data_IF_670009654824
#
_entry.id   IF_670009654824
#
_cell.length_a   1.000
_cell.length_b   1.000
_cell.length_c   1.000
_cell.angle_alpha   90.00
_cell.angle_beta   90.00
_cell.angle_gamma   90.00
#
_symmetry.space_group_name_H-M   'P 1'
#
loop_
_entity.id
_entity.type
_entity.pdbx_description
1 polymer ?
#
# COMPACT_ATOMS: atom_id res chain seq x y z
N UNK A 1 10.02 19.49 -3.97
CA UNK A 1 8.86 18.87 -4.53
C UNK A 1 8.59 17.88 -4.94
N UNK A 2 9.28 17.82 -6.34
CA UNK A 2 9.17 16.67 -7.10
C UNK A 2 9.77 15.39 -6.66
N UNK A 3 11.27 15.14 -6.06
CA UNK A 3 11.59 13.88 -5.19
C UNK A 3 11.11 13.52 -3.75
N UNK A 4 10.29 14.56 -3.40
CA UNK A 4 9.66 13.59 -2.42
C UNK A 4 8.58 12.64 -2.92
N UNK A 5 7.32 13.54 -3.75
CA UNK A 5 6.57 12.89 -4.56
C UNK A 5 7.47 11.26 -5.16
N UNK A 6 8.44 11.38 -5.71
CA UNK A 6 9.17 10.39 -6.57
C UNK A 6 9.41 9.31 -5.38
N UNK A 7 9.87 9.37 -4.15
CA UNK A 7 10.23 8.50 -2.99
C UNK A 7 9.25 7.88 -2.38
N UNK A 8 7.95 8.68 -2.01
CA UNK A 8 6.81 8.07 -1.17
C UNK A 8 5.79 7.34 -2.46
N UNK A 9 6.06 7.34 -4.11
CA UNK A 9 5.22 6.98 -4.44
C UNK A 9 5.29 5.31 -4.72
N UNK A 10 6.59 4.99 -4.32
CA UNK A 10 6.60 3.28 -4.83
C UNK A 10 6.34 2.77 -3.19
N UNK A 11 5.60 3.50 -2.00
CA UNK A 11 5.41 2.67 -0.97
C UNK A 11 3.49 3.01 -1.00
N UNK A 12 3.42 3.90 -1.82
CA UNK A 12 1.77 4.03 -1.67
C UNK A 12 1.67 3.20 -2.91
N UNK A 13 1.98 2.64 -4.44
CA UNK A 13 1.93 1.36 -5.14
C UNK A 13 1.92 0.47 -4.42
N UNK A 14 3.00 -0.03 -3.74
CA UNK A 14 2.80 -1.49 -2.63
C UNK A 14 1.76 -1.58 -1.93
N UNK A 15 1.63 -0.21 -0.79
CA UNK A 15 0.31 -0.47 0.30
C UNK A 15 -1.03 -0.93 -0.66
N UNK A 16 -1.24 0.36 -1.88
CA UNK A 16 -2.50 -0.12 -2.77
C UNK A 16 -2.75 -1.72 -3.23
N UNK A 17 -1.92 -2.17 -3.59
CA UNK A 17 -1.32 -3.42 -3.79
C UNK A 17 -1.81 -4.50 -3.02
N UNK A 18 -1.26 -4.35 -1.67
CA UNK A 18 -1.67 -4.80 -0.85
C UNK A 18 -2.64 -4.83 0.12
N UNK A 19 -3.65 -3.79 -0.03
CA UNK A 19 -4.61 -3.30 0.37
C UNK A 19 -5.32 -4.06 -0.26
N UNK A 20 -5.41 -4.02 -1.46
CA UNK A 20 -6.51 -4.97 -2.95
C UNK A 20 -6.17 -6.07 -2.54
N UNK A 21 -5.43 -7.01 -2.26
CA UNK A 21 -4.71 -8.37 -2.12
C UNK A 21 -5.38 -8.91 -0.19
N UNK A 22 -5.93 -7.77 0.72
CA UNK A 22 -6.19 -7.78 2.09
C UNK A 22 -8.08 -8.24 1.92
N UNK A 23 -8.89 -7.32 0.96
CA UNK A 23 -9.79 -7.80 0.47
C UNK A 23 -10.10 -9.11 -0.11
N UNK A 24 -9.28 -9.75 -0.12
CA UNK A 24 -9.48 -11.22 -1.24
C UNK A 24 -9.85 -11.87 -0.36
N UNK A 25 -10.96 -13.23 0.17
CA UNK A 25 -10.40 -14.06 0.73
C UNK A 25 -10.86 -15.22 0.23
N UNK A 26 -9.78 -16.18 0.33
CA UNK A 26 -8.47 -16.28 1.11
C UNK A 26 -7.70 -15.77 1.22
N UNK A 27 -6.83 -15.15 2.49
CA UNK A 27 -5.59 -14.10 2.34
C UNK A 27 -4.63 -14.61 1.79
N UNK A 28 -4.03 -14.78 0.54
CA UNK A 28 -2.61 -15.19 0.08
C UNK A 28 -1.41 -15.31 0.53
N UNK A 29 -1.36 -14.30 1.51
CA UNK A 29 0.15 -14.30 2.69
C UNK A 29 -0.29 -15.18 3.74
N UNK A 30 -1.46 -16.01 4.43
CA UNK A 30 -2.21 -16.73 5.68
C UNK A 30 -1.04 -17.69 5.52
N UNK A 31 -0.10 -18.50 4.60
CA UNK A 31 0.46 -19.55 4.86
C UNK A 31 1.88 -18.84 5.01
N UNK A 32 2.23 -18.90 3.96
CA UNK A 32 3.76 -18.56 3.78
C UNK A 32 3.98 -16.86 3.10
N UNK A 33 4.22 -16.31 4.12
CA UNK A 33 4.19 -14.65 4.29
C UNK A 33 5.45 -14.21 3.84
N UNK A 34 6.71 -14.69 3.38
CA UNK A 34 8.14 -14.51 2.81
C UNK A 34 8.15 -14.50 1.48
N UNK A 35 7.59 -15.78 0.95
CA UNK A 35 7.51 -16.42 -0.33
C UNK A 35 6.08 -15.52 -1.24
N UNK A 36 5.27 -15.24 -0.37
CA UNK A 36 4.36 -14.36 -0.97
C UNK A 36 4.72 -13.06 -1.62
N UNK A 37 5.68 -12.58 -0.85
CA UNK A 37 5.76 -10.62 -1.22
C UNK A 37 6.94 -10.96 -1.65
N UNK A 38 7.88 -11.69 -2.08
CA UNK A 38 9.07 -11.98 -2.83
C UNK A 38 8.76 -12.26 -4.46
N UNK A 39 7.58 -13.67 -4.54
CA UNK A 39 7.45 -13.74 -5.11
C UNK A 39 6.12 -13.41 -6.37
N UNK A 40 5.39 -12.89 -5.45
CA UNK A 40 4.06 -12.06 -6.07
C UNK A 40 4.19 -10.30 -6.16
N UNK A 41 4.77 -9.87 -4.87
CA UNK A 41 4.72 -8.48 -4.60
C UNK A 41 5.85 -7.80 -5.42
N UNK A 42 7.38 -8.38 -5.07
CA UNK A 42 8.66 -8.06 -5.73
C UNK A 42 9.07 -8.36 -6.84
N UNK A 43 8.62 -9.84 -7.23
CA UNK A 43 9.00 -10.73 -8.71
C UNK A 43 10.45 -10.55 -8.61
N UNK A 44 11.15 -11.04 -8.00
CA UNK A 44 12.58 -10.75 -7.43
C UNK A 44 13.06 -11.23 -9.20
N UNK A 45 13.71 -11.05 -9.68
CA UNK A 45 15.05 -11.47 -10.67
C UNK A 45 15.84 -11.88 -10.08
N UNK A 46 15.88 -13.13 -11.26
CA UNK A 46 17.59 -14.28 -10.88
C UNK A 46 18.51 -13.21 -11.52
N UNK A 47 18.66 -12.25 -11.76
CA UNK A 47 19.82 -11.79 -11.98
C UNK A 47 19.94 -10.00 -12.80
N UNK A 48 21.22 -9.37 -12.66
CA UNK A 48 20.74 -7.87 -12.89
C UNK A 48 20.50 -7.80 -14.67
N UNK A 49 20.96 -9.05 -15.44
CA UNK A 49 20.48 -9.01 -16.73
C UNK A 49 19.36 -9.80 -17.16
N UNK A 50 18.66 -10.50 -16.29
CA UNK A 50 17.16 -10.93 -16.37
C UNK A 50 16.13 -9.88 -16.02
N UNK A 51 15.83 -8.97 -16.72
CA UNK A 51 14.60 -8.45 -16.08
C UNK A 51 13.33 -9.06 -16.70
N UNK A 52 12.97 -10.05 -15.21
CA UNK A 52 12.04 -10.53 -15.55
C UNK A 52 10.36 -9.52 -16.13
N UNK A 53 9.71 -10.12 -17.14
CA UNK A 53 8.87 -9.62 -17.52
C UNK A 53 8.16 -8.64 -16.83
N UNK A 54 7.34 -7.24 -17.57
CA UNK A 54 6.85 -6.27 -16.70
C UNK A 54 6.02 -6.63 -15.73
N UNK A 55 6.13 -6.57 -14.53
CA UNK A 55 4.89 -6.43 -13.41
C UNK A 55 3.65 -5.71 -14.04
N UNK A 56 2.50 -5.86 -14.58
CA UNK A 56 1.41 -5.46 -14.69
C UNK A 56 0.60 -4.69 -13.59
N UNK A 57 0.34 -5.46 -12.73
CA UNK A 57 -0.37 -5.49 -11.09
C UNK A 57 0.50 -3.95 -10.78
N UNK A 58 1.92 -3.94 -10.65
CA UNK A 58 2.95 -2.87 -9.95
C UNK A 58 2.59 -1.57 -11.13
N UNK A 59 2.82 -1.47 -12.51
CA UNK A 59 2.28 -0.45 -13.29
C UNK A 59 1.27 0.15 -13.46
N UNK A 60 0.41 -0.93 -13.36
CA UNK A 60 -1.29 -0.69 -13.06
C UNK A 60 -1.55 0.42 -11.84
N UNK A 61 -0.96 -0.10 -10.80
CA UNK A 61 -0.79 0.72 -9.47
C UNK A 61 -0.24 1.75 -9.51
N UNK A 62 0.84 2.31 -9.79
CA UNK A 62 1.62 3.20 -10.34
C UNK A 62 0.46 4.36 -11.09
N UNK A 63 0.29 4.02 -12.14
CA UNK A 63 -0.49 4.59 -12.91
C UNK A 63 -1.31 5.48 -12.10
N UNK A 64 -2.51 4.17 -11.44
CA UNK A 64 -3.63 4.80 -10.48
C UNK A 64 -3.18 6.12 -9.78
N UNK A 65 -1.86 5.77 -8.64
CA UNK A 65 -1.39 6.22 -7.40
C UNK A 65 -1.05 7.74 -8.11
N UNK A 66 -0.74 8.08 -9.35
CA UNK A 66 -0.04 8.87 -10.27
C UNK A 66 -1.75 10.02 -10.72
N UNK A 67 -2.53 9.30 -11.30
CA UNK A 67 -3.72 9.64 -11.64
C UNK A 67 -4.46 10.43 -10.09
N UNK A 68 -4.79 9.48 -8.64
CA UNK A 68 -5.12 10.44 -7.70
C UNK A 68 -4.28 11.29 -7.07
N UNK A 69 -2.86 11.23 -7.36
CA UNK A 69 -1.85 12.70 -6.90
C UNK A 69 -2.38 13.94 -7.44
N UNK A 70 -2.68 13.76 -9.63
CA UNK A 70 -3.21 14.62 -10.28
C UNK A 70 -4.56 15.24 -9.70
N UNK A 71 -5.27 14.38 -9.76
CA UNK A 71 -7.03 14.62 -9.11
C UNK A 71 -6.79 15.44 -7.62
N UNK A 72 -5.96 15.17 -6.60
CA UNK A 72 -6.41 16.37 -5.53
C UNK A 72 -5.73 17.24 -5.81
N UNK A 73 -4.37 17.01 -6.70
CA UNK A 73 -3.68 18.45 -7.20
C UNK A 73 -5.06 19.82 -8.09
N UNK A 74 -5.41 18.98 -8.97
CA UNK A 74 -6.18 20.11 -9.92
C UNK A 74 -7.78 20.25 -8.93
N UNK A 75 -8.27 19.34 -8.13
CA UNK A 75 -9.22 20.03 -7.44
C UNK A 75 -8.89 21.03 -6.08
N UNK A 76 -7.86 21.05 -5.66
CA UNK A 76 -7.83 22.31 -4.62
C UNK A 76 -7.38 21.86 -3.53
N UNK A 77 -6.49 22.46 -2.54
CA UNK A 77 -6.48 22.23 -0.93
C UNK A 77 -7.84 22.22 -0.36
N UNK A 78 -8.68 23.20 -1.01
CA UNK A 78 -10.13 23.85 -0.39
C UNK A 78 -10.90 22.52 0.01
N UNK A 79 -10.98 21.63 -0.41
CA UNK A 79 -11.45 20.10 -0.27
C UNK A 79 -10.70 19.53 0.93
N UNK A 80 -9.48 19.42 0.43
CA UNK A 80 -8.49 18.60 0.64
C UNK A 80 -8.14 18.45 2.53
N UNK A 81 -9.18 19.42 3.20
CA UNK A 81 -8.75 19.32 4.71
C UNK A 81 -9.16 18.43 5.15
N UNK A 82 -10.81 18.14 4.77
CA UNK A 82 -11.85 16.97 5.17
C UNK A 82 -11.40 15.75 4.90
N UNK A 83 -10.80 15.58 4.00
CA UNK A 83 -9.92 14.15 4.04
C UNK A 83 -9.18 14.23 4.86
N UNK A 84 -8.09 15.07 5.05
CA UNK A 84 -7.15 15.09 5.56
C UNK A 84 -7.46 14.70 7.41
N UNK A 85 -8.83 15.00 7.84
CA UNK A 85 -9.18 14.91 9.15
C UNK A 85 -9.36 13.27 9.12
N UNK A 86 -10.24 12.77 8.38
CA UNK A 86 -10.26 11.54 8.20
C UNK A 86 -8.73 10.75 8.62
N UNK A 87 -8.02 10.88 7.27
CA UNK A 87 -6.64 10.11 7.29
C UNK A 87 -5.61 10.33 8.81
N UNK A 88 -5.99 11.13 9.38
CA UNK A 88 -4.97 11.57 10.53
C UNK A 88 -5.96 10.99 11.64
N UNK A 89 -6.92 11.22 11.71
CA UNK A 89 -7.68 10.11 12.55
C UNK A 89 -8.08 8.54 12.40
N UNK A 90 -8.00 7.99 11.31
CA UNK A 90 -8.19 6.75 10.78
C UNK A 90 -6.73 5.27 11.83
N UNK A 91 -5.77 6.07 11.10
CA UNK A 91 -4.67 5.67 12.33
C UNK A 91 -4.53 5.14 13.66
N UNK A 92 -5.08 6.52 14.37
CA UNK A 92 -5.15 6.56 15.78
C UNK A 92 -6.32 5.21 16.28
N UNK A 93 -7.73 5.12 15.51
CA UNK A 93 -8.98 4.11 15.70
C UNK A 93 -7.74 3.13 15.45
N UNK A 94 -7.24 2.64 14.70
CA UNK A 94 -6.34 1.11 14.24
C UNK A 94 -5.49 0.88 15.27
N UNK A 95 -5.06 1.79 15.59
CA UNK A 95 -4.09 1.87 16.81
C UNK A 95 -4.56 0.99 18.18
N UNK A 96 -5.65 2.25 18.40
CA UNK A 96 -6.51 1.57 19.58
C UNK A 96 -7.04 0.42 19.42
N UNK A 97 -7.82 0.20 18.28
CA UNK A 97 -8.48 -1.54 17.89
C UNK A 97 -7.29 -2.45 18.11
N UNK A 98 -6.06 -2.23 17.22
CA UNK A 98 -5.45 -3.26 17.63
C UNK A 98 -4.38 -3.26 19.14
N UNK A 99 -4.23 -2.63 19.86
CA UNK A 99 -3.85 -2.49 21.26
C UNK A 99 -5.10 -3.52 21.99
N UNK A 100 -6.71 -3.10 21.90
CA UNK A 100 -7.87 -4.25 22.79
C UNK A 100 -7.47 -5.65 21.84
N UNK A 101 -7.48 -5.30 21.09
CA UNK A 101 -6.85 -6.81 20.38
C UNK A 101 -5.61 -7.30 20.95
N UNK A 102 -5.11 -7.03 20.88
CA UNK A 102 -3.63 -7.15 21.45
C UNK A 102 -3.50 -7.93 23.18
N UNK A 103 -4.37 -6.71 24.02
CA UNK A 103 -4.70 -7.11 25.35
C UNK A 103 -5.24 -8.39 25.55
N UNK A 104 -6.59 -8.79 24.59
CA UNK A 104 -7.25 -9.99 24.59
C UNK A 104 -6.78 -11.41 23.81
N UNK A 105 -5.49 -10.97 23.29
CA UNK A 105 -4.46 -12.42 22.96
C UNK A 105 -4.41 -12.71 24.20
N UNK A 106 -4.51 -14.20 24.87
CA UNK A 106 -3.89 -14.84 25.84
C UNK A 106 -2.52 -15.17 25.36
N UNK A 107 -1.39 -14.43 25.51
CA UNK A 107 -0.28 -14.93 25.33
C UNK A 107 0.47 -13.45 24.67
N UNK A 108 0.88 -12.88 25.38
CA UNK A 108 2.45 -12.56 25.66
C UNK A 108 3.04 -13.49 26.46
#
# INVERSE_FOLDING_TARGET
DTLFFSLFHPSLCVSFLLCRYSFQSPLPWSGDTPAFFYDTVCQVSEGLFDVNGMNWPVFGANAAAWALTCAVLIQGVSSGGKVVWLTVTLPYVCIIALIVRGMMLDGA
#
